data_IF_489553366272
#
_entry.id   IF_489553366272
#
_cell.length_a   1.000
_cell.length_b   1.000
_cell.length_c   1.000
_cell.angle_alpha   90.00
_cell.angle_beta   90.00
_cell.angle_gamma   90.00
#
_symmetry.space_group_name_H-M   'P 1'
#
loop_
_entity.id
_entity.type
_entity.pdbx_description
1 polymer ?
#
# COMPACT_ATOMS: atom_id res chain seq x y z
N UNK A 1 21.29 -15.17 15.53
CA UNK A 1 20.81 -13.64 14.85
C UNK A 1 20.11 -13.35 16.50
N UNK A 2 20.12 -11.97 16.76
CA UNK A 2 19.69 -11.21 17.13
C UNK A 2 18.38 -10.72 17.63
N UNK A 3 17.22 -10.94 18.64
CA UNK A 3 15.88 -10.56 18.21
C UNK A 3 15.91 -9.24 17.84
N UNK A 4 16.89 -8.39 18.31
CA UNK A 4 16.83 -6.96 18.58
C UNK A 4 18.24 -6.57 17.53
N UNK A 5 17.81 -5.83 16.76
CA UNK A 5 18.54 -5.44 15.70
C UNK A 5 19.68 -4.52 16.18
N UNK A 6 20.88 -4.58 16.41
CA UNK A 6 22.10 -3.15 16.76
C UNK A 6 21.26 -2.26 16.28
N UNK A 7 21.10 -0.95 16.74
CA UNK A 7 20.54 0.55 16.64
C UNK A 7 21.52 1.26 16.02
N UNK A 8 22.07 1.09 15.14
CA UNK A 8 23.00 2.25 14.58
C UNK A 8 22.05 2.71 13.85
N UNK A 9 22.93 4.21 13.70
CA UNK A 9 22.63 5.38 12.67
C UNK A 9 23.53 5.05 12.11
N UNK A 10 23.23 5.05 10.60
CA UNK A 10 24.31 4.02 9.08
C UNK A 10 23.01 5.15 8.26
N UNK A 11 24.25 5.48 7.01
CA UNK A 11 23.99 5.91 5.35
C UNK A 11 23.07 4.98 5.07
N UNK A 12 23.79 3.56 5.28
CA UNK A 12 22.99 2.15 4.27
C UNK A 12 21.94 1.62 5.49
N UNK A 13 21.12 2.30 5.93
CA UNK A 13 20.18 2.09 6.78
C UNK A 13 18.71 1.71 5.72
N UNK A 14 17.41 1.08 6.27
CA UNK A 14 16.17 1.01 5.53
C UNK A 14 15.21 2.04 5.74
N UNK A 15 15.92 3.51 6.06
CA UNK A 15 15.49 4.34 5.65
C UNK A 15 15.57 4.95 4.15
N UNK A 16 16.43 4.44 3.50
CA UNK A 16 16.76 4.61 2.09
C UNK A 16 15.57 4.51 1.61
N UNK A 17 14.89 3.18 1.65
CA UNK A 17 13.55 2.83 1.13
C UNK A 17 12.37 3.25 1.25
N UNK A 18 12.39 3.69 2.74
CA UNK A 18 11.17 4.02 3.44
C UNK A 18 10.75 6.04 3.48
N UNK A 19 11.68 6.34 3.63
CA UNK A 19 11.78 7.89 3.29
C UNK A 19 11.29 8.34 2.00
N UNK A 20 12.49 7.72 0.75
CA UNK A 20 11.57 7.92 -0.51
C UNK A 20 10.05 7.38 -0.59
N UNK A 21 9.46 6.66 -0.17
CA UNK A 21 8.22 5.81 -0.38
C UNK A 21 7.43 7.27 0.56
N UNK A 22 7.63 7.29 1.81
CA UNK A 22 7.21 8.24 2.40
C UNK A 22 6.90 9.95 1.65
N UNK A 23 7.99 10.68 1.06
CA UNK A 23 8.26 11.82 0.25
C UNK A 23 6.98 11.65 -1.14
N UNK A 24 7.08 10.78 -1.96
CA UNK A 24 6.43 10.16 -3.11
C UNK A 24 4.84 10.30 -2.70
N UNK A 25 4.81 9.53 -1.90
CA UNK A 25 3.57 9.65 -1.17
C UNK A 25 2.36 10.67 -0.94
N UNK A 26 3.24 11.58 0.32
CA UNK A 26 3.10 12.85 0.70
C UNK A 26 3.16 13.85 -1.14
N UNK A 27 4.18 14.15 -1.77
CA UNK A 27 4.00 14.20 -3.00
C UNK A 27 3.03 14.27 -3.99
N UNK A 28 2.28 12.84 -3.87
CA UNK A 28 1.52 12.91 -4.92
C UNK A 28 0.22 13.30 -4.45
N UNK A 29 -0.46 12.38 -2.71
CA UNK A 29 -1.11 13.12 -1.93
C UNK A 29 -1.61 14.95 -1.96
N UNK A 30 -0.54 15.66 -2.10
CA UNK A 30 -0.22 17.21 -2.52
C UNK A 30 -0.92 17.62 -3.76
N UNK A 31 -0.22 16.65 -4.97
CA UNK A 31 -0.52 17.17 -6.27
C UNK A 31 -2.09 16.60 -6.48
N UNK A 32 -2.76 15.83 -6.14
CA UNK A 32 -4.00 15.36 -6.01
C UNK A 32 -4.89 16.50 -5.07
N UNK A 33 -4.56 17.04 -3.99
CA UNK A 33 -5.02 18.26 -3.84
C UNK A 33 -5.04 19.28 -4.33
N UNK A 34 -4.31 19.67 -4.57
CA UNK A 34 -3.98 21.04 -5.65
C UNK A 34 -4.69 20.77 -7.01
N UNK A 35 -4.97 19.56 -7.82
CA UNK A 35 -6.06 19.17 -8.84
C UNK A 35 -7.12 19.49 -8.73
N UNK A 36 -7.94 20.09 -7.26
CA UNK A 36 -9.31 20.06 -7.19
C UNK A 36 -10.24 18.87 -7.07
N UNK A 37 -9.21 17.59 -6.97
CA UNK A 37 -9.87 16.53 -6.88
C UNK A 37 -10.33 16.73 -4.91
N UNK A 38 -11.29 16.54 -4.40
CA UNK A 38 -12.04 16.82 -3.21
C UNK A 38 -11.18 15.71 -2.41
N UNK A 39 -10.04 15.82 -1.88
CA UNK A 39 -9.59 15.01 -0.78
C UNK A 39 -9.11 13.12 -1.91
N UNK A 40 -9.10 13.59 -2.96
CA UNK A 40 -9.02 12.09 -3.48
C UNK A 40 -10.21 11.22 -3.53
N UNK A 41 -9.62 9.83 -3.58
CA UNK A 41 -10.47 8.64 -3.08
C UNK A 41 -10.57 8.60 -1.54
N UNK A 42 -9.24 8.44 -1.13
CA UNK A 42 -9.37 8.39 0.42
C UNK A 42 -10.40 9.65 1.20
N UNK A 43 -10.61 10.53 0.48
CA UNK A 43 -11.40 11.63 1.37
C UNK A 43 -12.69 10.98 1.04
N UNK A 44 -12.47 11.08 -0.10
CA UNK A 44 -14.30 10.68 -0.45
C UNK A 44 -14.84 9.58 0.06
N UNK A 45 -13.96 8.28 0.19
CA UNK A 45 -14.55 7.33 1.62
C UNK A 45 -14.29 7.50 2.42
N UNK A 46 -13.19 8.23 3.26
CA UNK A 46 -13.63 8.79 4.32
C UNK A 46 -14.82 9.89 4.76
N UNK A 47 -15.39 10.37 3.82
CA UNK A 47 -16.33 11.05 3.91
C UNK A 47 -17.83 10.52 3.84
N UNK A 48 -17.77 9.11 2.78
CA UNK A 48 -18.68 8.03 2.94
C UNK A 48 -18.68 7.45 3.72
N UNK A 49 -17.32 7.08 4.40
CA UNK A 49 -17.65 6.16 5.64
C UNK A 49 -17.79 6.98 7.10
N UNK A 50 -19.04 6.97 7.06
CA UNK A 50 -19.44 7.77 9.09
C UNK A 50 -19.00 6.44 10.00
N UNK A 51 -18.82 5.03 9.28
CA UNK A 51 -18.24 4.18 10.28
C UNK A 51 -17.31 4.41 11.41
N UNK A 52 -17.27 4.48 12.41
CA UNK A 52 -16.11 4.48 13.62
C UNK A 52 -15.18 3.56 13.49
N UNK A 53 -15.40 2.15 12.66
CA UNK A 53 -14.83 1.16 12.58
C UNK A 53 -13.84 1.27 11.57
N UNK A 54 -14.21 2.19 10.17
CA UNK A 54 -12.96 2.88 9.07
C UNK A 54 -12.31 3.97 9.55
N UNK A 55 -12.88 4.69 10.56
CA UNK A 55 -11.73 6.03 11.37
C UNK A 55 -10.73 4.95 12.29
N UNK A 56 -11.28 4.11 12.74
CA UNK A 56 -10.09 3.25 13.31
C UNK A 56 -9.15 2.13 12.76
N UNK A 57 -9.75 1.82 11.69
CA UNK A 57 -8.39 1.36 10.79
C UNK A 57 -7.41 2.13 10.41
N UNK A 58 -7.70 3.51 9.68
CA UNK A 58 -7.39 4.34 8.76
C UNK A 58 -6.29 4.71 9.94
N UNK A 59 -6.52 5.27 11.06
CA UNK A 59 -5.92 5.13 12.46
C UNK A 59 -5.21 4.33 12.81
N UNK A 60 -5.14 3.09 12.85
CA UNK A 60 -4.58 2.77 13.38
C UNK A 60 -3.40 1.91 12.47
N UNK A 61 -3.84 2.17 10.95
CA UNK A 61 -2.89 1.92 9.89
C UNK A 61 -1.42 2.94 9.67
N UNK A 62 -2.06 4.06 10.54
CA UNK A 62 -1.11 5.69 10.38
C UNK A 62 -0.52 5.03 11.71
N UNK A 63 -1.06 4.82 13.16
CA UNK A 63 -0.29 4.55 13.88
C UNK A 63 1.07 3.71 13.77
N UNK A 64 0.58 2.59 13.43
CA UNK A 64 1.52 1.28 12.72
C UNK A 64 2.78 2.03 12.05
N UNK A 65 2.48 2.49 11.13
CA UNK A 65 3.36 2.83 9.66
C UNK A 65 3.78 4.06 9.92
N UNK A 66 3.88 4.81 11.00
CA UNK A 66 4.75 5.98 11.16
C UNK A 66 6.63 5.48 12.36
N UNK A 67 5.53 4.97 13.19
CA UNK A 67 7.05 4.23 14.18
C UNK A 67 7.51 3.09 12.89
N UNK A 68 7.38 2.13 12.23
CA UNK A 68 7.79 1.37 11.02
C UNK A 68 9.19 2.69 10.45
N UNK A 69 8.26 3.54 9.50
CA UNK A 69 9.28 4.82 9.43
C UNK A 69 10.30 5.08 9.98
N UNK A 70 10.47 5.50 11.47
CA UNK A 70 11.15 6.22 12.32
C UNK A 70 12.09 4.71 12.64
N UNK A 71 11.67 3.17 13.12
CA UNK A 71 12.59 2.30 13.39
C UNK A 71 13.37 1.53 11.88
N UNK A 72 12.89 2.21 10.94
CA UNK A 72 13.91 2.46 9.65
C UNK A 72 14.85 2.69 9.48
N UNK A 73 14.69 3.74 10.24
CA UNK A 73 16.05 4.78 10.25
C UNK A 73 17.22 4.21 11.27
N UNK A 74 17.20 3.59 11.77
CA UNK A 74 18.12 2.60 13.12
C UNK A 74 18.17 1.12 12.63
N UNK A 75 17.66 0.89 11.02
CA UNK A 75 17.39 -0.80 10.78
C UNK A 75 18.57 -0.88 9.95
N UNK A 76 20.47 -1.17 9.93
CA UNK A 76 21.15 -1.47 8.95
C UNK A 76 20.67 -2.96 8.11
N UNK A 77 21.12 -1.79 6.64
CA UNK A 77 20.67 -2.90 5.80
C UNK A 77 22.10 -3.88 5.91
N UNK A 78 22.01 -5.15 5.47
CA UNK A 78 22.84 -6.14 5.31
C UNK A 78 23.59 -6.21 4.10
N UNK A 79 24.52 -5.64 3.82
CA UNK A 79 24.93 -4.85 2.85
C UNK A 79 26.02 -6.49 2.48
N UNK A 80 25.95 -6.90 1.04
CA UNK A 80 27.03 -8.05 0.76
C UNK A 80 26.65 -9.60 1.39
N UNK A 81 25.44 -9.64 2.23
CA UNK A 81 24.83 -10.78 2.28
C UNK A 81 23.98 -11.68 1.22
N UNK A 82 23.50 -12.93 1.35
CA UNK A 82 22.92 -12.98 0.42
C UNK A 82 21.12 -12.67 0.51
N UNK A 83 20.78 -12.39 1.89
CA UNK A 83 19.35 -11.55 2.53
C UNK A 83 19.38 -10.36 2.00
N UNK A 84 20.47 -9.59 1.65
CA UNK A 84 20.37 -8.21 1.18
C UNK A 84 19.92 -8.21 -0.15
N UNK A 85 20.57 -9.66 -1.01
CA UNK A 85 20.36 -9.73 -2.68
C UNK A 85 18.99 -10.35 -3.11
N UNK A 86 18.81 -10.59 -1.80
CA UNK A 86 17.02 -11.34 -1.77
C UNK A 86 15.99 -10.42 -1.62
N UNK A 87 15.70 -9.47 -0.77
CA UNK A 87 15.59 -8.81 0.07
C UNK A 87 15.35 -6.90 -0.73
N UNK A 88 16.27 -6.77 -1.83
CA UNK A 88 16.49 -5.76 -2.60
C UNK A 88 15.25 -5.72 -3.72
N UNK A 89 14.99 -6.72 -4.27
CA UNK A 89 14.51 -6.71 -5.57
C UNK A 89 12.73 -6.51 -5.43
N UNK A 90 12.56 -7.58 -3.73
CA UNK A 90 11.29 -7.42 -3.57
C UNK A 90 10.90 -6.56 -2.51
N UNK A 91 11.87 -5.80 -2.69
CA UNK A 91 11.87 -3.76 -1.48
C UNK A 91 11.33 -2.50 -2.79
N UNK A 92 11.91 -3.16 -3.97
CA UNK A 92 12.22 -2.39 -5.54
C UNK A 92 10.86 -2.44 -6.40
N UNK A 93 10.34 -3.99 -6.33
CA UNK A 93 8.89 -4.18 -6.80
C UNK A 93 8.12 -3.36 -6.03
N UNK A 94 8.26 -3.52 -4.38
CA UNK A 94 6.98 -3.09 -3.50
C UNK A 94 6.82 -1.78 -3.93
N UNK A 95 7.92 -0.96 -3.91
CA UNK A 95 8.75 0.42 -4.10
C UNK A 95 7.84 1.05 -5.18
N UNK A 96 8.33 0.26 -6.48
CA UNK A 96 7.89 0.75 -7.65
C UNK A 96 5.94 0.54 -8.24
N UNK A 97 5.60 -1.04 -7.65
CA UNK A 97 4.48 -1.00 -7.71
C UNK A 97 3.65 0.24 -6.36
N UNK A 98 4.03 0.42 -5.71
CA UNK A 98 3.07 1.26 -4.93
C UNK A 98 3.25 2.84 -5.76
N UNK A 99 4.48 3.27 -6.08
CA UNK A 99 4.46 4.27 -7.38
C UNK A 99 3.12 4.70 -8.50
N UNK A 100 3.29 3.30 -9.30
CA UNK A 100 2.27 2.92 -10.22
C UNK A 100 0.72 2.95 -9.25
N UNK A 101 0.58 2.96 -8.43
CA UNK A 101 -0.88 2.43 -8.13
C UNK A 101 -0.86 4.16 -7.33
N UNK A 102 0.23 5.07 -6.97
CA UNK A 102 -0.29 6.38 -6.81
C UNK A 102 -0.41 7.39 -7.65
N UNK A 103 0.43 7.11 -9.31
CA UNK A 103 0.34 7.33 -10.24
C UNK A 103 -1.37 7.07 -11.17
N UNK A 104 -1.48 6.15 -10.83
CA UNK A 104 -2.79 5.62 -11.20
C UNK A 104 -4.57 6.49 -10.61
N UNK A 105 -3.99 6.50 -9.52
CA UNK A 105 -5.04 7.43 -9.00
C UNK A 105 -4.69 8.92 -8.97
N UNK A 106 -3.32 9.51 -9.41
CA UNK A 106 -3.38 10.52 -9.70
C UNK A 106 -3.70 11.34 -11.19
N UNK A 107 -4.00 9.89 -11.79
CA UNK A 107 -4.18 10.31 -13.64
C UNK A 107 -5.66 10.00 -13.43
N UNK A 108 -6.39 9.31 -12.72
CA UNK A 108 -8.36 8.96 -12.32
C UNK A 108 -9.14 10.32 -12.24
N UNK A 109 -9.80 10.48 -12.68
CA UNK A 109 -10.46 12.03 -12.99
C UNK A 109 -11.80 11.80 -11.57
N UNK A 110 -11.91 12.62 -10.99
CA UNK A 110 -13.07 12.96 -9.84
C UNK A 110 -13.99 12.17 -9.64
N UNK A 111 -14.56 11.52 -9.33
CA UNK A 111 -15.73 10.82 -9.02
C UNK A 111 -15.56 9.83 -10.16
N UNK A 112 -14.68 9.16 -10.42
CA UNK A 112 -14.59 7.64 -11.54
C UNK A 112 -13.67 6.79 -10.33
N UNK A 113 -13.97 5.29 -10.28
CA UNK A 113 -13.10 4.51 -9.98
C UNK A 113 -12.27 4.19 -10.65
N UNK A 114 -10.93 3.89 -10.34
CA UNK A 114 -9.76 3.67 -10.22
C UNK A 114 -9.78 2.73 -10.98
N UNK A 115 -9.36 1.95 -12.34
CA UNK A 115 -9.81 0.76 -12.99
C UNK A 115 -8.70 0.34 -13.68
N UNK A 116 -7.88 1.54 -14.45
CA UNK A 116 -6.31 1.19 -15.16
C UNK A 116 -5.49 0.94 -14.33
N UNK A 117 -4.04 0.72 -15.31
CA UNK A 117 -3.03 0.31 -14.65
C UNK A 117 -2.70 -1.27 -14.12
N UNK A 118 -2.15 -0.84 -12.78
CA UNK A 118 -2.17 -2.09 -12.03
C UNK A 118 -3.43 -2.54 -11.42
N UNK A 119 -4.79 -1.79 -11.11
CA UNK A 119 -5.79 -2.21 -10.74
C UNK A 119 -6.25 -2.97 -12.14
N UNK A 120 -5.84 -3.15 -12.95
CA UNK A 120 -6.69 -4.25 -13.67
C UNK A 120 -6.49 -5.56 -13.14
N UNK A 121 -5.58 -5.69 -13.15
CA UNK A 121 -4.87 -7.14 -12.04
C UNK A 121 -5.38 -7.29 -11.05
N UNK A 122 -5.61 -6.34 -9.62
CA UNK A 122 -6.13 -6.25 -8.38
C UNK A 122 -6.99 -5.06 -7.97
N UNK A 123 -8.17 -5.30 -7.41
CA UNK A 123 -8.93 -4.48 -6.85
C UNK A 123 -8.46 -3.74 -5.33
N UNK A 124 -7.28 -4.51 -4.98
CA UNK A 124 -6.29 -4.07 -3.94
C UNK A 124 -5.22 -3.86 -3.97
N UNK A 125 -4.37 -3.34 -5.09
CA UNK A 125 -3.04 -3.55 -5.27
C UNK A 125 -1.61 -2.73 -4.48
N UNK A 126 -2.43 -1.82 -3.77
CA UNK A 126 -1.38 -1.16 -2.50
C UNK A 126 -1.12 -1.93 -1.50
N UNK A 127 -2.30 -2.71 -0.69
CA UNK A 127 -2.00 -3.08 -0.03
C UNK A 127 -0.73 -4.88 -0.65
N UNK A 128 -1.32 -5.24 -1.65
CA UNK A 128 -0.05 -5.93 -1.86
C UNK A 128 1.64 -5.71 -2.42
N UNK A 129 1.43 -4.16 -2.98
CA UNK A 129 2.79 -3.80 -3.17
C UNK A 129 3.39 -2.93 -1.59
N UNK A 130 2.34 -2.83 -0.62
CA UNK A 130 3.11 -2.31 0.36
C UNK A 130 3.33 -3.19 1.16
N UNK A 131 2.65 -4.63 1.74
CA UNK A 131 3.53 -5.67 2.03
C UNK A 131 4.74 -5.81 1.35
N UNK A 132 5.29 -5.98 -0.22
CA UNK A 132 6.16 -6.38 -0.57
C UNK A 132 7.28 -5.61 -0.20
N UNK A 133 7.19 -4.18 -0.18
CA UNK A 133 8.05 -3.50 0.13
C UNK A 133 8.44 -3.44 2.03
N UNK A 134 7.15 -3.84 2.89
CA UNK A 134 8.15 -4.19 3.81
C UNK A 134 8.75 -5.56 4.29
N UNK A 135 8.33 -6.31 3.60
CA UNK A 135 8.63 -7.90 3.76
C UNK A 135 10.15 -7.47 2.77
N UNK A 136 10.24 -6.74 1.87
CA UNK A 136 11.78 -6.70 1.14
C UNK A 136 12.63 -6.32 2.15
N UNK A 137 12.28 -4.97 2.56
CA UNK A 137 13.04 -4.60 3.57
C UNK A 137 13.37 -5.36 5.04
N UNK A 138 12.48 -6.00 5.53
CA UNK A 138 12.47 -7.19 6.24
C UNK A 138 14.01 -8.14 6.05
N UNK A 139 13.80 -8.99 5.11
CA UNK A 139 14.37 -9.79 4.31
C UNK A 139 16.19 -8.68 4.11
N UNK A 140 16.17 -7.79 3.50
CA UNK A 140 17.00 -7.08 3.67
C UNK A 140 18.21 -6.57 4.62
N UNK A 141 17.22 -6.68 6.09
CA UNK A 141 17.76 -5.99 7.00
C UNK A 141 18.04 -7.20 8.17
N UNK A 142 17.44 -8.19 7.87
CA UNK A 142 17.45 -9.52 8.73
C UNK A 142 16.77 -9.36 9.86
N UNK A 143 15.84 -8.31 9.99
CA UNK A 143 14.90 -7.82 11.44
C UNK A 143 13.63 -8.67 11.40
N UNK A 144 13.63 -9.53 12.51
CA UNK A 144 12.75 -10.07 12.81
C UNK A 144 11.39 -9.13 12.67
N UNK A 145 11.55 -8.21 13.97
CA UNK A 145 10.61 -7.49 14.35
C UNK A 145 9.93 -6.80 13.20
N UNK A 146 10.73 -6.08 12.36
CA UNK A 146 9.95 -5.47 10.73
C UNK A 146 9.29 -6.99 9.94
N UNK A 147 9.74 -7.93 9.84
CA UNK A 147 8.87 -9.00 9.41
C UNK A 147 7.74 -9.28 10.22
N UNK A 148 7.87 -9.57 11.40
CA UNK A 148 6.35 -9.73 12.06
C UNK A 148 5.68 -8.41 11.50
N UNK A 149 6.04 -7.41 11.99
CA UNK A 149 4.82 -5.89 11.17
C UNK A 149 4.59 -6.08 10.07
N UNK A 150 5.40 -6.19 9.28
CA UNK A 150 5.21 -6.53 7.90
C UNK A 150 4.04 -8.20 7.75
N UNK A 151 3.97 -8.80 8.17
CA UNK A 151 3.13 -9.77 8.51
C UNK A 151 1.53 -9.54 8.95
N UNK A 152 1.86 -8.69 9.99
CA UNK A 152 0.52 -8.00 10.81
C UNK A 152 -0.28 -7.26 10.25
N UNK A 153 0.46 -6.37 9.68
CA UNK A 153 -0.06 -5.20 8.39
C UNK A 153 -0.74 -6.00 6.88
N UNK A 154 0.19 -6.94 6.76
CA UNK A 154 -0.22 -7.59 5.46
C UNK A 154 -1.73 -8.72 5.81
N UNK A 155 -1.68 -9.28 7.04
CA UNK A 155 -2.94 -9.90 7.40
C UNK A 155 -3.80 -9.00 7.76
N UNK A 156 -3.93 -8.08 8.58
CA UNK A 156 -4.54 -7.11 8.54
C UNK A 156 -5.66 -7.02 7.73
N UNK A 157 -4.60 -5.87 6.80
CA UNK A 157 -5.25 -5.49 5.52
C UNK A 157 -6.02 -6.61 4.17
N UNK A 158 -5.39 -7.54 4.50
CA UNK A 158 -6.42 -8.58 3.68
C UNK A 158 -7.40 -9.39 4.84
N UNK A 159 -7.90 -9.13 5.87
CA UNK A 159 -9.23 -9.88 6.33
C UNK A 159 -10.16 -9.14 5.93
N UNK A 160 -11.36 -10.21 5.60
CA UNK A 160 -12.25 -10.08 4.67
C UNK A 160 -13.39 -8.72 5.07
N UNK A 161 -13.27 -8.58 6.44
CA UNK A 161 -14.15 -7.29 6.65
C UNK A 161 -13.70 -6.28 6.16
N UNK A 162 -12.28 -5.60 6.48
CA UNK A 162 -11.73 -4.40 6.02
C UNK A 162 -12.16 -4.45 4.56
N UNK A 163 -11.54 -5.32 3.72
CA UNK A 163 -12.08 -5.40 2.04
C UNK A 163 -13.42 -5.07 1.85
N UNK A 164 -14.00 -6.41 2.22
CA UNK A 164 -15.68 -6.09 2.23
C UNK A 164 -16.20 -4.59 2.64
N UNK A 165 -16.07 -3.63 3.32
CA UNK A 165 -15.69 -2.69 4.16
C UNK A 165 -15.81 -1.86 3.03
N UNK A 166 -14.61 -1.56 2.47
CA UNK A 166 -14.10 -0.94 1.31
C UNK A 166 -14.92 -1.01 0.26
N UNK A 167 -15.13 -1.86 -0.56
CA UNK A 167 -15.80 -2.52 -1.43
C UNK A 167 -17.38 -2.19 -1.94
N UNK A 168 -17.85 -2.16 -0.01
CA UNK A 168 -19.35 -1.71 -0.31
C UNK A 168 -19.58 -0.01 -0.18
N UNK A 169 -18.03 0.41 0.44
CA UNK A 169 -18.24 2.02 -0.19
C UNK A 169 -17.79 2.19 -1.25
N UNK A 170 -17.18 1.94 -2.30
CA UNK A 170 -16.92 1.95 -3.15
C UNK A 170 -17.75 2.01 -4.34
N UNK A 171 -18.98 1.00 -3.95
CA UNK A 171 -19.73 0.40 -4.67
C UNK A 171 -21.39 1.78 -4.39
N UNK A 172 -21.43 1.91 -2.72
CA UNK A 172 -21.96 3.20 -2.51
C UNK A 172 -21.35 5.08 -3.16
N UNK A 173 -20.88 4.61 -3.45
CA UNK A 173 -19.60 6.07 -4.03
C UNK A 173 -19.50 6.01 -5.35
N UNK A 174 -19.53 4.88 -6.36
CA UNK A 174 -19.67 5.34 -7.52
C UNK A 174 -19.99 4.01 -8.51
N UNK A 175 -21.05 3.66 -7.50
CA UNK A 175 -22.34 2.66 -8.34
C UNK A 175 -22.34 1.81 -9.02
N UNK A 176 -23.22 1.66 -10.42
CA UNK A 176 -22.94 0.63 -11.47
C UNK A 176 -21.15 0.56 -11.87
N UNK A 177 -20.51 1.83 -12.36
CA UNK A 177 -19.20 1.61 -12.57
C UNK A 177 -18.68 0.95 -12.09
N UNK A 178 -18.58 0.60 -10.18
CA UNK A 178 -17.44 -0.11 -9.74
C UNK A 178 -17.96 -1.46 -9.43
N UNK A 179 -19.37 -1.95 -10.00
CA UNK A 179 -19.66 -3.18 -9.60
C UNK A 179 -19.43 -3.65 -10.85
N UNK A 180 -19.64 -3.30 -12.55
CA UNK A 180 -18.83 -3.59 -13.27
C UNK A 180 -17.37 -3.88 -13.21
N UNK A 181 -16.73 -3.20 -12.43
CA UNK A 181 -14.91 -3.40 -12.67
C UNK A 181 -14.85 -4.30 -11.67
N UNK A 182 -15.48 -4.68 -10.99
CA UNK A 182 -15.53 -5.96 -9.34
C UNK A 182 -15.87 -7.25 -10.17
N UNK A 183 -16.54 -7.48 -11.15
CA UNK A 183 -17.37 -8.39 -11.78
C UNK A 183 -15.95 -8.68 -12.81
N UNK A 184 -15.22 -7.85 -13.10
CA UNK A 184 -13.85 -8.29 -14.03
C UNK A 184 -12.90 -8.28 -13.77
N UNK A 185 -12.41 -7.77 -12.58
CA UNK A 185 -11.36 -7.77 -12.02
C UNK A 185 -11.09 -8.15 -10.58
N UNK A 186 -10.36 -9.24 -10.77
CA UNK A 186 -10.26 -10.28 -8.90
C UNK A 186 -9.86 -9.26 -7.81
N UNK A 187 -10.20 -9.78 -6.67
CA UNK A 187 -10.02 -9.11 -5.49
C UNK A 187 -8.62 -9.04 -5.61
N UNK A 188 -7.81 -10.10 -5.26
CA UNK A 188 -6.65 -10.18 -4.97
C UNK A 188 -5.81 -9.94 -6.85
N UNK A 189 -4.57 -10.78 -6.77
CA UNK A 189 -3.80 -10.30 -7.93
C UNK A 189 -4.09 -11.72 -8.70
N UNK A 190 -4.38 -11.13 -9.72
CA UNK A 190 -5.02 -12.50 -11.12
C UNK A 190 -5.51 -11.70 -12.71
N UNK A 191 -5.55 -12.82 -13.78
CA UNK A 191 -6.15 -12.19 -14.50
C UNK A 191 -7.68 -11.43 -14.70
N UNK A 192 -7.73 -10.34 -15.43
CA UNK A 192 -8.71 -9.77 -15.70
C UNK A 192 -9.42 -10.72 -16.39
N UNK A 193 -11.22 -10.52 -16.11
CA UNK A 193 -12.25 -12.16 -17.22
C UNK A 193 -12.25 -10.70 -18.07
N UNK A 194 -12.15 -11.38 -19.53
CA UNK A 194 -12.56 -10.72 -20.54
C UNK A 194 -14.14 -10.52 -20.86
N UNK A 195 -14.26 -9.49 -21.28
CA UNK A 195 -15.86 -8.80 -21.47
C UNK A 195 -16.32 -10.05 -22.74
N UNK A 196 -17.29 -10.94 -22.01
CA UNK A 196 -18.57 -11.28 -23.06
C UNK A 196 -18.95 -10.39 -23.56
N UNK A 197 -18.80 -10.03 -25.16
CA UNK A 197 -19.37 -9.48 -25.97
C UNK A 197 -20.52 -10.28 -26.72
N UNK A 198 -21.50 -9.78 -25.45
CA UNK A 198 -23.50 -10.47 -25.96
C UNK A 198 -23.32 -9.71 -27.08
#
# INVERSE_FOLDING_TARGET
MSLIPEFELGLWNAWIFMVPFLLVTLLLMFLMMKKGAPGGPVRAIQRACKSKTTLLIASLSKIIYFPAVIYSVFLPLKLGSIWYYVGLPITLLGLVGTILVLVDWANTPAGQPVTRGIYRYSRHPMYATMFLLLLGVSIASVSWVFFLLAIILGVGFTRPYFVKVEEAQCLGHYGVAYREYMNRTPRWIGIPKSEKKD
#
